data_IF_345984691979
#
_entry.id   IF_345984691979
#
_cell.length_a   1.000
_cell.length_b   1.000
_cell.length_c   1.000
_cell.angle_alpha   90.00
_cell.angle_beta   90.00
_cell.angle_gamma   90.00
#
_symmetry.space_group_name_H-M   'P 1'
#
loop_
_entity.id
_entity.type
_entity.pdbx_description
1 polymer ?
#
# COMPACT_ATOMS: atom_id res chain seq x y z
N UNK A 1 16.87 53.58 10.03
CA UNK A 1 16.72 52.88 8.80
C UNK A 1 17.28 50.96 9.62
N UNK A 2 18.18 51.03 10.15
CA UNK A 2 19.29 49.20 10.39
C UNK A 2 18.18 48.56 11.58
N UNK A 3 17.29 49.01 12.05
CA UNK A 3 16.64 48.45 13.28
C UNK A 3 15.09 47.83 12.63
N UNK A 4 14.27 48.19 11.66
CA UNK A 4 13.34 47.75 11.27
C UNK A 4 13.66 46.52 10.20
N UNK A 5 14.58 46.56 9.85
CA UNK A 5 14.93 45.09 8.87
C UNK A 5 15.28 43.70 9.89
N UNK A 6 16.01 44.06 11.00
CA UNK A 6 16.76 43.41 11.75
C UNK A 6 15.31 42.83 12.57
N UNK A 7 14.50 42.95 13.40
CA UNK A 7 13.25 42.81 13.62
C UNK A 7 12.25 41.86 12.88
N UNK A 8 12.18 42.30 11.44
CA UNK A 8 11.89 41.60 10.63
C UNK A 8 12.38 40.26 10.26
N UNK A 9 13.68 40.56 9.88
CA UNK A 9 14.34 39.03 10.00
C UNK A 9 14.35 38.49 11.02
N UNK A 10 14.29 39.06 12.36
CA UNK A 10 13.84 37.91 13.85
C UNK A 10 12.57 37.62 14.17
N UNK A 11 11.36 38.35 13.03
CA UNK A 11 9.76 38.08 12.97
C UNK A 11 9.94 36.37 12.06
N UNK A 12 10.70 36.52 10.52
CA UNK A 12 10.73 35.52 10.04
C UNK A 12 11.45 34.43 10.59
N UNK A 13 12.38 34.17 11.56
CA UNK A 13 12.95 33.12 12.05
C UNK A 13 11.97 33.12 12.81
N UNK A 14 11.35 33.53 13.60
CA UNK A 14 10.82 32.84 14.94
C UNK A 14 9.17 32.21 13.88
N UNK A 15 8.75 32.62 12.93
CA UNK A 15 7.72 32.00 12.46
C UNK A 15 8.18 30.57 11.62
N UNK A 16 9.39 30.62 11.02
CA UNK A 16 9.98 29.16 10.42
C UNK A 16 10.24 28.35 11.57
N UNK A 17 10.40 28.60 12.56
CA UNK A 17 10.71 27.76 13.76
C UNK A 17 9.45 27.28 14.90
N UNK A 18 8.18 28.23 14.32
CA UNK A 18 6.73 27.25 14.88
C UNK A 18 6.95 26.89 13.75
N UNK A 19 6.91 26.84 12.53
CA UNK A 19 6.38 26.27 11.23
C UNK A 19 6.78 24.80 11.76
N UNK A 20 8.01 24.81 11.87
CA UNK A 20 9.11 23.29 12.20
C UNK A 20 8.14 22.32 13.40
N UNK A 21 8.27 22.90 14.54
CA UNK A 21 7.83 22.97 15.84
C UNK A 21 5.68 21.97 15.56
N UNK A 22 5.01 23.35 14.83
CA UNK A 22 4.11 22.67 14.39
C UNK A 22 3.51 20.84 13.61
N UNK A 23 5.02 21.05 12.80
CA UNK A 23 5.02 20.14 11.69
C UNK A 23 5.55 18.62 12.67
N UNK A 24 6.47 18.89 13.67
CA UNK A 24 7.10 17.98 14.17
C UNK A 24 5.78 17.48 15.22
N UNK A 25 5.08 18.42 15.66
CA UNK A 25 3.65 17.59 16.78
C UNK A 25 2.95 16.63 15.76
N UNK A 26 2.83 17.02 14.43
CA UNK A 26 1.98 16.34 13.46
C UNK A 26 2.18 15.03 13.21
N UNK A 27 3.73 15.21 13.05
CA UNK A 27 4.25 13.65 13.19
C UNK A 27 3.95 13.00 13.96
N UNK A 28 4.19 13.56 15.59
CA UNK A 28 4.25 12.78 16.78
C UNK A 28 3.06 12.29 16.56
N UNK A 29 1.94 13.10 16.37
CA UNK A 29 0.92 12.95 16.88
C UNK A 29 0.66 11.61 15.91
N UNK A 30 1.37 11.48 14.69
CA UNK A 30 0.49 10.56 13.85
C UNK A 30 1.17 9.23 13.98
N UNK A 31 2.30 9.27 14.17
CA UNK A 31 3.14 7.82 15.46
C UNK A 31 2.77 7.66 16.47
N UNK A 32 2.14 8.18 17.43
CA UNK A 32 1.43 7.97 18.19
C UNK A 32 -0.67 7.33 18.03
N UNK A 33 -0.58 7.90 16.35
CA UNK A 33 -1.93 7.16 16.57
C UNK A 33 -1.78 5.52 16.10
N UNK A 34 -0.37 5.50 14.93
CA UNK A 34 -0.30 3.92 14.62
C UNK A 34 0.40 3.21 15.53
N UNK A 35 1.14 3.60 16.51
CA UNK A 35 1.45 2.83 17.94
C UNK A 35 -0.27 2.21 18.56
N UNK A 36 -1.02 3.42 18.68
CA UNK A 36 -2.39 2.87 18.86
C UNK A 36 -3.07 1.55 18.07
N UNK A 37 -3.11 2.23 16.82
CA UNK A 37 -3.80 0.92 16.33
C UNK A 37 -2.90 -0.71 16.01
N UNK A 38 -1.63 -0.65 16.29
CA UNK A 38 -0.96 -1.93 16.58
C UNK A 38 -1.26 -2.77 17.26
N UNK A 39 -1.77 -1.77 19.08
CA UNK A 39 -1.92 -2.15 20.11
C UNK A 39 -3.43 -3.10 20.07
N UNK A 40 -4.41 -2.87 19.64
CA UNK A 40 -5.67 -3.21 19.56
C UNK A 40 -5.87 -4.49 18.45
N UNK A 41 -4.87 -5.06 18.05
CA UNK A 41 -4.41 -5.45 16.92
C UNK A 41 -4.35 -6.99 17.20
N UNK A 42 -3.74 -7.03 18.48
CA UNK A 42 -3.11 -8.42 19.49
C UNK A 42 -3.29 -9.21 20.78
N UNK A 43 -4.64 -9.35 20.88
CA UNK A 43 -4.45 -10.19 22.12
C UNK A 43 -4.23 -11.56 22.09
N UNK A 44 -2.49 -11.71 22.27
CA UNK A 44 -2.08 -12.67 22.40
C UNK A 44 -0.89 -12.66 23.02
N UNK A 45 -0.54 -11.65 24.52
CA UNK A 45 0.41 -12.58 25.41
C UNK A 45 -0.18 -12.79 26.49
N UNK A 46 -0.55 -14.11 26.84
CA UNK A 46 -0.87 -14.78 27.73
C UNK A 46 0.59 -15.71 28.46
N UNK A 47 0.31 -14.79 29.43
CA UNK A 47 1.85 -15.53 30.17
C UNK A 47 1.59 -16.68 30.56
N UNK A 48 2.42 -17.83 30.63
CA UNK A 48 2.22 -19.50 30.90
C UNK A 48 2.45 -19.50 32.20
N UNK A 49 1.85 -19.38 33.01
CA UNK A 49 2.33 -19.92 34.28
C UNK A 49 1.99 -21.64 34.67
N UNK A 50 3.10 -22.28 34.41
CA UNK A 50 3.04 -23.82 34.88
C UNK A 50 2.50 -24.32 35.85
N UNK A 51 1.62 -24.58 35.78
CA UNK A 51 1.16 -25.50 37.15
C UNK A 51 0.94 -27.49 36.75
N UNK A 52 1.63 -28.23 37.23
CA UNK A 52 1.75 -29.54 36.98
C UNK A 52 1.36 -29.90 38.13
N UNK A 53 0.19 -30.44 38.14
CA UNK A 53 -0.58 -31.52 39.28
C UNK A 53 -0.80 -33.21 37.97
N UNK A 54 -0.41 -33.77 38.79
CA UNK A 54 -0.27 -35.56 38.94
C UNK A 54 -1.88 -35.80 39.27
N UNK A 55 -2.54 -37.18 38.71
CA UNK A 55 -3.05 -38.17 39.22
C UNK A 55 -3.14 -39.37 38.75
N UNK A 56 -2.75 -40.46 39.32
CA UNK A 56 -2.75 -41.62 39.21
C UNK A 56 -3.82 -42.23 39.41
N UNK A 57 -5.00 -43.21 38.23
CA UNK A 57 -6.03 -44.23 38.91
C UNK A 57 -5.66 -45.24 38.34
N UNK A 58 -5.53 -46.13 38.66
CA UNK A 58 -5.66 -47.70 38.18
C UNK A 58 -7.01 -48.30 37.79
N UNK A 59 -7.87 -48.46 37.01
CA UNK A 59 -8.52 -49.31 36.98
C UNK A 59 -8.30 -50.68 35.66
N UNK A 60 -8.55 -51.91 35.35
CA UNK A 60 -8.35 -52.23 34.47
C UNK A 60 -10.39 -52.73 34.28
N UNK A 61 -10.72 -52.56 33.09
CA UNK A 61 -11.95 -53.98 33.08
C UNK A 61 -12.12 -53.61 31.02
N UNK A 62 -12.45 -54.47 30.84
CA UNK A 62 -12.80 -55.13 29.17
C UNK A 62 -14.02 -54.52 28.41
N UNK A 63 -13.28 -54.09 27.32
CA UNK A 63 -14.13 -53.51 26.25
C UNK A 63 -13.63 -53.56 24.76
N UNK A 64 -14.56 -54.64 24.15
CA UNK A 64 -14.01 -54.69 22.61
C UNK A 64 -13.10 -53.44 22.01
N UNK A 65 -11.72 -54.10 21.53
CA UNK A 65 -10.94 -53.11 20.59
C UNK A 65 -11.71 -52.76 19.26
N UNK A 66 -12.19 -51.73 19.28
CA UNK A 66 -12.69 -51.37 17.94
C UNK A 66 -11.71 -50.56 17.57
N UNK A 67 -10.04 -50.88 16.28
CA UNK A 67 -9.13 -50.55 15.98
C UNK A 67 -9.63 -49.59 15.31
N UNK A 68 -9.66 -47.98 15.71
CA UNK A 68 -9.72 -47.10 15.22
C UNK A 68 -8.18 -46.75 14.44
N UNK A 69 -8.40 -46.71 13.11
CA UNK A 69 -7.38 -46.62 12.41
C UNK A 69 -7.05 -44.85 12.80
N UNK A 70 -5.64 -44.64 13.14
CA UNK A 70 -5.17 -43.37 12.96
C UNK A 70 -5.47 -42.72 11.80
N UNK A 71 -6.59 -41.56 11.99
CA UNK A 71 -6.33 -41.32 10.72
C UNK A 71 -5.13 -40.51 10.30
N UNK A 72 -4.62 -40.87 9.28
CA UNK A 72 -3.10 -40.10 9.08
C UNK A 72 -3.03 -39.10 8.84
N UNK A 73 -2.59 -38.26 9.58
CA UNK A 73 -2.63 -37.04 9.60
C UNK A 73 -1.15 -36.55 8.47
N UNK A 74 -1.81 -36.76 7.55
CA UNK A 74 -1.20 -36.20 6.30
C UNK A 74 -0.18 -34.91 6.61
N UNK A 75 1.00 -35.21 6.94
CA UNK A 75 2.05 -34.16 7.11
C UNK A 75 2.15 -34.05 5.90
N UNK A 76 1.65 -32.66 4.88
CA UNK A 76 1.55 -32.14 3.68
C UNK A 76 2.96 -30.91 4.19
N UNK A 77 3.81 -31.50 3.69
CA UNK A 77 5.02 -30.92 3.79
C UNK A 77 4.68 -29.17 2.79
N UNK A 78 4.13 -28.67 3.57
CA UNK A 78 3.75 -27.51 2.94
C UNK A 78 5.51 -27.24 1.80
N UNK A 79 5.28 -27.14 0.76
CA UNK A 79 6.54 -26.92 0.06
C UNK A 79 6.62 -25.13 0.08
N UNK A 80 8.10 -25.33 -0.09
CA UNK A 80 8.31 -24.03 0.24
C UNK A 80 8.51 -23.44 -1.55
N UNK A 81 7.21 -22.28 -1.60
CA UNK A 81 7.16 -21.91 -2.36
C UNK A 81 7.90 -21.06 -2.96
N UNK A 82 9.01 -20.93 -3.99
CA UNK A 82 10.01 -20.11 -4.68
C UNK A 82 9.24 -19.27 -5.13
N UNK A 83 8.11 -19.49 -5.87
CA UNK A 83 7.75 -18.36 -6.97
C UNK A 83 5.87 -18.34 -6.07
N UNK A 84 5.06 -16.57 -6.18
CA UNK A 84 3.97 -16.66 -5.74
C UNK A 84 2.95 -15.63 -6.96
N UNK A 85 2.13 -16.23 -7.42
CA UNK A 85 1.36 -15.89 -8.82
C UNK A 85 0.23 -15.69 -8.12
N UNK A 86 -0.36 -14.45 -8.39
CA UNK A 86 -1.71 -14.03 -7.96
C UNK A 86 -2.57 -13.61 -9.08
N UNK A 87 -3.74 -14.66 -9.10
CA UNK A 87 -4.46 -14.78 -10.34
C UNK A 87 -6.02 -13.37 -9.55
N UNK A 88 -6.10 -12.78 -10.60
CA UNK A 88 -7.04 -11.54 -11.21
C UNK A 88 -8.33 -11.81 -11.60
N UNK A 89 -9.46 -11.53 -11.67
CA UNK A 89 -10.44 -11.55 -12.61
C UNK A 89 -10.02 -10.13 -13.16
N UNK A 90 -10.21 -10.20 -14.96
CA UNK A 90 -10.52 -9.21 -15.84
C UNK A 90 -11.31 -8.04 -15.65
N UNK A 91 -11.45 -7.21 -14.05
CA UNK A 91 -12.57 -6.47 -13.70
C UNK A 91 -12.10 -5.06 -13.85
N UNK A 92 -12.60 -4.25 -14.43
CA UNK A 92 -12.02 -2.90 -15.16
C UNK A 92 -11.72 -2.24 -13.61
N UNK A 93 -12.31 -2.61 -12.00
CA UNK A 93 -11.97 -1.39 -11.08
C UNK A 93 -10.57 -2.15 -10.56
N UNK A 94 -10.40 -3.42 -10.92
CA UNK A 94 -8.67 -4.33 -10.62
C UNK A 94 -7.31 -3.71 -11.28
N UNK A 95 -8.42 -2.98 -12.68
CA UNK A 95 -7.01 -2.25 -13.57
C UNK A 95 -6.84 -0.58 -13.44
N UNK A 96 -6.37 -0.45 -12.31
CA UNK A 96 -6.47 0.84 -11.78
C UNK A 96 -4.71 1.38 -12.84
N UNK A 97 -4.83 2.49 -13.85
CA UNK A 97 -3.72 2.51 -14.63
C UNK A 97 -2.92 4.16 -13.71
N UNK A 98 -1.79 3.65 -13.53
CA UNK A 98 -0.83 4.85 -13.00
C UNK A 98 -1.26 6.34 -13.41
N UNK A 99 -1.04 7.21 -12.37
CA UNK A 99 -1.23 8.32 -12.75
C UNK A 99 -0.68 8.88 -14.38
N UNK A 100 1.03 8.95 -14.57
CA UNK A 100 1.53 9.38 -15.40
C UNK A 100 0.88 8.35 -17.18
N UNK A 101 0.89 6.98 -16.51
CA UNK A 101 -0.07 6.41 -18.10
C UNK A 101 -1.28 6.64 -18.08
N UNK A 102 -1.97 6.88 -17.44
CA UNK A 102 -3.42 7.71 -17.55
C UNK A 102 -3.86 8.57 -19.07
N UNK A 103 -4.51 8.33 -19.89
CA UNK A 103 -5.14 8.89 -21.00
C UNK A 103 -5.57 10.16 -20.80
N UNK A 104 -5.73 11.28 -20.99
CA UNK A 104 -6.23 12.43 -20.57
C UNK A 104 -8.05 12.11 -21.83
N UNK A 105 -8.62 12.22 -20.62
CA UNK A 105 -10.14 12.32 -20.79
C UNK A 105 -11.00 13.42 -21.43
N UNK A 106 -12.01 13.27 -21.90
CA UNK A 106 -12.73 14.60 -22.63
C UNK A 106 -13.53 15.73 -21.75
N UNK A 107 -12.89 15.00 -20.42
CA UNK A 107 -13.77 15.93 -19.62
C UNK A 107 -12.32 16.79 -18.81
N UNK A 108 -11.37 16.18 -19.17
CA UNK A 108 -9.91 17.48 -18.61
C UNK A 108 -9.93 19.18 -19.39
N UNK A 109 -9.40 19.61 -18.67
CA UNK A 109 -9.34 21.22 -18.62
C UNK A 109 -7.89 21.15 -20.08
N UNK A 110 -8.10 22.05 -20.91
CA UNK A 110 -7.17 22.24 -22.25
C UNK A 110 -5.99 21.97 -21.48
N UNK A 111 -5.68 22.85 -20.21
CA UNK A 111 -4.52 23.34 -19.42
C UNK A 111 -3.64 21.59 -18.55
N UNK A 112 -4.85 21.10 -18.65
CA UNK A 112 -3.98 19.68 -17.85
C UNK A 112 -3.67 18.75 -18.97
N UNK A 113 -4.12 18.74 -19.95
CA UNK A 113 -3.92 17.90 -21.40
C UNK A 113 -3.05 18.37 -21.94
N UNK A 114 -2.22 19.83 -21.89
CA UNK A 114 -1.30 20.32 -21.97
C UNK A 114 -0.04 19.84 -21.42
N UNK A 115 -0.51 20.04 -20.05
CA UNK A 115 1.03 19.61 -18.80
C UNK A 115 0.87 17.91 -18.74
N UNK A 116 -0.15 17.38 -19.14
CA UNK A 116 0.15 15.81 -19.85
C UNK A 116 1.04 15.43 -20.69
N UNK A 117 1.01 16.45 -21.82
CA UNK A 117 1.93 16.17 -23.36
C UNK A 117 3.25 16.84 -22.41
N UNK A 118 3.10 17.67 -22.17
CA UNK A 118 4.73 18.20 -21.57
C UNK A 118 5.53 17.65 -20.84
N UNK A 119 4.77 16.60 -20.01
CA UNK A 119 5.80 15.59 -18.98
C UNK A 119 5.92 14.16 -19.70
N UNK A 120 5.35 14.27 -20.66
CA UNK A 120 5.54 12.97 -21.73
C UNK A 120 6.51 13.66 -22.95
N UNK A 121 7.20 14.75 -22.82
CA UNK A 121 7.97 14.89 -23.53
C UNK A 121 7.31 15.55 -25.23
N UNK A 122 6.27 15.70 -25.37
CA UNK A 122 5.40 16.03 -26.70
C UNK A 122 4.98 16.94 -26.98
N UNK A 123 5.33 17.75 -27.88
CA UNK A 123 5.03 19.07 -28.59
C UNK A 123 3.92 19.35 -28.39
N UNK A 124 3.57 20.37 -28.26
CA UNK A 124 2.01 20.96 -28.07
C UNK A 124 2.43 21.69 -29.08
N UNK A 125 1.21 22.19 -30.19
CA UNK A 125 1.10 23.39 -31.32
C UNK A 125 0.65 24.36 -30.29
N UNK A 126 0.98 25.58 -30.85
CA UNK A 126 0.18 26.75 -29.40
C UNK A 126 -0.67 27.47 -30.03
N UNK A 127 -1.51 26.64 -30.88
CA UNK A 127 -3.07 27.38 -31.18
C UNK A 127 -3.54 25.88 -31.30
N UNK A 128 -3.01 24.96 -30.91
CA UNK A 128 -4.01 23.47 -30.31
C UNK A 128 -5.45 23.65 -29.76
N UNK A 129 -6.38 23.21 -30.63
CA UNK A 129 -7.92 23.01 -30.39
C UNK A 129 -7.48 21.62 -29.49
N UNK A 130 -8.64 21.60 -28.55
CA UNK A 130 -8.58 20.94 -27.51
C UNK A 130 -8.87 18.87 -27.89
N UNK A 131 -9.86 19.34 -29.55
CA UNK A 131 -9.71 17.64 -30.20
C UNK A 131 -8.68 17.90 -30.42
N UNK A 132 -7.70 18.27 -31.42
CA UNK A 132 -6.76 18.42 -31.73
C UNK A 132 -5.36 17.90 -30.61
N UNK A 133 -5.61 18.24 -29.73
CA UNK A 133 -5.03 17.73 -27.82
C UNK A 133 -5.02 16.33 -27.53
N UNK A 134 -6.54 16.11 -27.50
CA UNK A 134 -6.49 14.58 -27.43
C UNK A 134 -6.44 14.01 -28.36
N UNK A 135 -6.82 14.37 -29.92
CA UNK A 135 -5.29 13.23 -30.95
C UNK A 135 -4.26 12.87 -30.51
N UNK A 136 -3.63 14.03 -30.46
CA UNK A 136 -2.23 13.95 -30.17
C UNK A 136 -1.62 13.13 -29.00
N UNK A 137 -2.42 13.05 -28.22
CA UNK A 137 -2.35 12.30 -27.00
C UNK A 137 -2.53 11.09 -27.33
N UNK A 138 -3.86 10.75 -27.53
CA UNK A 138 -4.23 9.58 -28.14
C UNK A 138 -3.11 8.75 -28.98
N UNK A 139 -2.59 9.03 -30.28
CA UNK A 139 -1.67 8.55 -31.00
C UNK A 139 -0.14 8.40 -30.28
N UNK A 140 0.03 9.21 -28.92
CA UNK A 140 1.01 9.35 -28.52
C UNK A 140 0.98 8.11 -27.00
N UNK A 141 0.27 7.23 -26.80
CA UNK A 141 -0.08 6.95 -25.40
C UNK A 141 1.05 5.85 -25.25
N UNK A 142 1.42 6.41 -23.85
CA UNK A 142 2.58 5.21 -23.23
C UNK A 142 2.23 4.11 -22.95
N UNK A 143 2.58 2.77 -23.23
CA UNK A 143 2.07 1.30 -22.67
C UNK A 143 1.78 1.92 -21.48
N UNK A 144 0.57 0.64 -21.04
CA UNK A 144 -0.38 0.81 -19.86
C UNK A 144 0.32 0.08 -18.65
N UNK A 145 0.54 1.04 -17.64
CA UNK A 145 1.35 0.53 -16.34
C UNK A 145 -0.29 0.27 -15.09
N UNK A 146 -0.17 -0.45 -14.38
CA UNK A 146 -1.23 -0.81 -13.26
C UNK A 146 -0.67 -0.46 -11.84
N UNK A 147 -1.41 0.09 -11.05
CA UNK A 147 -0.68 0.15 -10.00
C UNK A 147 -0.64 -0.96 -8.99
N UNK A 148 -1.36 -2.52 -8.99
CA UNK A 148 -1.70 -3.30 -8.84
C UNK A 148 0.15 -3.95 -9.35
N UNK A 149 0.10 -3.74 -10.37
CA UNK A 149 1.36 -4.97 -10.80
C UNK A 149 2.75 -3.92 -10.31
N UNK A 150 2.86 -3.08 -10.17
CA UNK A 150 3.99 -2.04 -9.67
C UNK A 150 3.75 -2.45 -8.43
N UNK A 151 2.63 -2.15 -7.59
CA UNK A 151 2.83 -3.12 -6.16
C UNK A 151 3.37 -4.42 -5.98
N UNK A 152 2.82 -5.51 -7.17
CA UNK A 152 2.98 -6.66 -6.78
C UNK A 152 4.89 -6.72 -7.63
N UNK A 153 5.74 -6.10 -7.99
CA UNK A 153 6.57 -6.22 -8.27
C UNK A 153 7.38 -6.15 -6.67
N UNK A 154 7.01 -5.24 -6.29
CA UNK A 154 7.85 -5.24 -4.61
C UNK A 154 7.78 -6.50 -3.88
N UNK A 155 7.10 -7.04 -3.95
CA UNK A 155 6.29 -8.34 -3.03
C UNK A 155 7.06 -9.63 -4.36
N UNK A 156 7.69 -9.13 -5.84
CA UNK A 156 8.25 -10.65 -6.29
C UNK A 156 6.72 -11.31 -6.54
N UNK A 157 5.82 -11.00 -6.58
CA UNK A 157 4.44 -11.39 -7.15
C UNK A 157 4.20 -11.02 -8.38
N UNK A 158 3.89 -12.31 -9.26
CA UNK A 158 3.28 -12.18 -10.75
C UNK A 158 1.91 -11.97 -10.42
N UNK A 159 1.06 -10.71 -11.32
CA UNK A 159 -0.01 -11.31 -11.17
C UNK A 159 -0.54 -12.24 -13.06
N UNK A 160 -1.32 -12.97 -12.79
CA UNK A 160 -1.99 -13.17 -13.92
C UNK A 160 -3.98 -12.54 -14.25
N UNK A 161 -3.70 -12.13 -15.34
CA UNK A 161 -5.82 -11.62 -15.46
C UNK A 161 -5.81 -12.03 -17.02
#
# INVERSE_FOLDING_TARGET
MRGQEKDMLEKQNELIELQKKRDQEKQNKEDAAIQATVRLRNPRTRSSSSTSSSSSVTAASSSTVTTFMPVAKSSRKRGIYTKIVLVIDNAPWHNRLTNDTMPPKRSWRKEHIIQWLNTHNIDVPVKAVKAELLDIAMKNLPEKRYETDEAAKKYNVDILR
#
